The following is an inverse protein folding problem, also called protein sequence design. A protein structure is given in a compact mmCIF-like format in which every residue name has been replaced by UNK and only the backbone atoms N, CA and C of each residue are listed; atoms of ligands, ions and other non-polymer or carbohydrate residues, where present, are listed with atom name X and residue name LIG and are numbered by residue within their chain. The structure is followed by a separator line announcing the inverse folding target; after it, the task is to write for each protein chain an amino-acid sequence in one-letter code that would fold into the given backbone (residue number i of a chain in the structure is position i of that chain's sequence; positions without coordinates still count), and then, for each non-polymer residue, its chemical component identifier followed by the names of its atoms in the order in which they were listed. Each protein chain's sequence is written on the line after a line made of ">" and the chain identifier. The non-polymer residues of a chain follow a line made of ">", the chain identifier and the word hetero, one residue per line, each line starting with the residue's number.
data_IF_075788097686
#
_entry.id   IF_075788097686
#
_cell.length_a   1.000
_cell.length_b   1.000
_cell.length_c   1.000
_cell.angle_alpha   90.00
_cell.angle_beta   90.00
_cell.angle_gamma   90.00
#
_symmetry.space_group_name_H-M   'P 1'
#
loop_
_entity.id
_entity.type
_entity.pdbx_description
1 polymer ?
#
# COMPACT_ATOMS: atom_id res chain seq x y z
N UNK A 1 -1.93 -6.68 17.93
CA UNK A 1 -3.06 -5.38 17.56
C UNK A 1 -2.58 -5.93 16.16
N UNK A 2 -3.75 -6.45 14.89
CA UNK A 2 -3.31 -5.88 13.82
C UNK A 2 -3.46 -4.65 13.46
N UNK A 3 -2.59 -4.14 12.21
CA UNK A 3 -2.12 -3.07 11.70
C UNK A 3 -2.66 -3.10 10.29
N UNK A 4 -3.43 -2.94 9.05
CA UNK A 4 -3.73 -3.00 7.97
C UNK A 4 -3.30 -1.97 7.22
N UNK A 5 -2.65 -2.13 6.29
CA UNK A 5 -1.87 -1.37 5.57
C UNK A 5 -2.43 -1.27 4.29
N UNK A 6 -2.64 -0.11 3.41
CA UNK A 6 -2.76 -0.09 1.73
C UNK A 6 -1.82 -0.44 1.11
N UNK A 7 -1.79 -1.14 0.60
CA UNK A 7 -0.44 -1.28 -0.55
C UNK A 7 -0.55 -0.45 -1.94
N UNK A 8 -1.61 0.38 -2.10
CA UNK A 8 -1.42 1.76 -3.09
C UNK A 8 -0.94 3.33 -3.00
N UNK A 9 -0.99 3.32 -1.50
CA UNK A 9 -0.81 4.90 -0.18
C UNK A 9 0.28 4.48 0.59
N UNK A 10 -0.05 3.22 1.26
CA UNK A 10 0.73 2.86 2.47
C UNK A 10 0.52 3.25 3.76
N UNK A 11 -0.93 3.92 3.67
CA UNK A 11 -1.72 4.25 5.20
C UNK A 11 -1.63 3.31 5.71
N UNK A 12 -1.18 3.47 6.92
CA UNK A 12 -1.11 1.94 8.27
C UNK A 12 -3.04 2.96 9.42
N UNK A 13 -3.61 1.72 9.29
CA UNK A 13 -4.81 1.77 10.08
C UNK A 13 -4.99 0.93 10.44
N UNK A 14 -5.43 0.77 12.01
CA UNK A 14 -5.26 -0.32 12.99
C UNK A 14 -7.12 -0.87 12.68
N UNK A 15 -7.98 -0.12 11.94
CA UNK A 15 -9.21 -0.51 12.07
C UNK A 15 -8.76 -0.91 10.12
N UNK A 16 -9.96 -2.02 10.25
CA UNK A 16 -10.22 -2.42 9.18
C UNK A 16 -11.36 -2.33 8.19
N UNK A 17 -12.22 -0.95 8.65
CA UNK A 17 -13.05 0.13 8.04
C UNK A 17 -12.36 0.97 7.73
N UNK A 18 -11.18 0.96 7.53
CA UNK A 18 -10.34 1.84 6.77
C UNK A 18 -9.86 1.34 5.15
N UNK A 19 -10.45 0.59 5.11
CA UNK A 19 -10.57 -0.24 3.28
C UNK A 19 -11.86 0.23 2.68
N UNK A 20 -12.62 0.77 3.54
CA UNK A 20 -13.92 1.66 3.35
C UNK A 20 -13.87 2.92 2.74
N UNK A 21 -12.47 3.62 3.29
CA UNK A 21 -12.18 4.65 2.60
C UNK A 21 -11.81 4.87 1.22
N UNK A 22 -11.88 6.14 0.76
CA UNK A 22 -11.48 6.33 -0.75
C UNK A 22 -9.96 6.49 -0.86
N UNK A 23 -9.31 5.80 -1.76
CA UNK A 23 -8.18 5.95 -1.88
C UNK A 23 -7.64 6.44 -3.44
N UNK A 24 -7.43 7.70 -3.62
CA UNK A 24 -7.01 8.56 -4.69
C UNK A 24 -5.56 7.80 -5.35
N UNK A 25 -5.36 7.29 -4.86
CA UNK A 25 -4.11 5.74 -5.54
C UNK A 25 -4.27 4.95 -6.25
N UNK A 26 -5.45 4.47 -5.44
CA UNK A 26 -5.71 3.04 -6.11
C UNK A 26 -6.54 3.12 -7.40
N UNK A 27 -6.32 2.35 -8.48
CA UNK A 27 -7.03 2.25 -9.49
C UNK A 27 -8.65 1.91 -9.44
N UNK A 28 -8.97 1.46 -7.98
CA UNK A 28 -10.19 0.78 -7.73
C UNK A 28 -11.11 2.17 -6.58
N UNK A 29 -10.24 3.26 -6.20
CA UNK A 29 -10.43 4.07 -5.92
C UNK A 29 -10.85 3.95 -4.26
N UNK A 30 -10.36 2.70 -4.08
CA UNK A 30 -10.94 2.00 -2.63
C UNK A 30 -9.49 1.79 -1.61
N UNK A 31 -9.23 2.01 -0.96
CA UNK A 31 -8.23 1.74 -0.18
C UNK A 31 -8.37 -0.16 -0.08
N UNK A 32 -7.00 -0.63 -0.62
CA UNK A 32 -7.04 -2.44 -0.34
C UNK A 32 -5.63 -2.59 1.08
N UNK A 33 -6.28 -2.92 1.89
CA UNK A 33 -5.73 -3.19 2.77
C UNK A 33 -4.72 -4.30 2.83
N UNK A 34 -3.67 -4.19 3.07
CA UNK A 34 -3.02 -6.39 3.52
C UNK A 34 -2.86 -5.86 5.19
N UNK A 35 -2.98 -7.27 5.68
CA UNK A 35 -3.21 -7.38 7.28
C UNK A 35 -1.84 -7.81 7.37
N UNK A 36 -0.93 -6.49 7.97
CA UNK A 36 0.33 -6.85 8.87
C UNK A 36 -0.20 -6.76 10.18
N UNK A 37 0.57 -8.41 10.93
CA UNK A 37 0.49 -8.08 12.10
C UNK A 37 1.78 -7.44 12.67
N UNK A 38 2.66 -7.46 12.24
CA UNK A 38 3.59 -6.29 12.67
C UNK A 38 4.58 -5.27 10.95
N UNK A 39 4.74 -4.25 11.07
CA UNK A 39 5.30 -3.37 9.69
C UNK A 39 6.20 -4.36 9.11
N UNK A 40 6.01 -4.35 8.17
CA UNK A 40 6.87 -5.09 7.14
C UNK A 40 8.31 -5.15 7.29
N UNK A 41 9.54 -5.73 7.08
CA UNK A 41 10.78 -5.44 7.36
C UNK A 41 10.39 -4.84 5.45
N UNK A 42 9.77 -5.22 4.65
CA UNK A 42 10.12 -5.00 3.26
C UNK A 42 9.07 -5.05 2.58
N UNK A 43 8.42 -3.78 2.12
CA UNK A 43 7.56 -3.23 0.98
C UNK A 43 8.14 -3.52 -0.43
N UNK A 44 7.89 -4.78 -1.05
CA UNK A 44 8.20 -4.56 -2.66
C UNK A 44 6.98 -4.27 -4.16
N UNK A 45 7.41 -3.36 -4.69
CA UNK A 45 6.38 -2.47 -5.88
C UNK A 45 6.68 -4.03 -6.39
N UNK A 46 5.27 -4.29 -6.53
CA UNK A 46 4.75 -5.80 -7.96
C UNK A 46 5.49 -5.10 -9.27
N UNK A 47 5.42 -3.79 -10.02
CA UNK A 47 5.35 -3.19 -10.96
C UNK A 47 6.79 -2.97 -11.25
N UNK A 48 7.66 -2.47 -10.35
CA UNK A 48 8.92 -1.58 -10.41
C UNK A 48 9.96 -2.82 -9.84
N UNK A 49 9.67 -3.61 -9.14
CA UNK A 49 10.87 -4.25 -8.03
C UNK A 49 11.06 -3.42 -6.69
N UNK A 50 11.11 -2.41 -7.02
CA UNK A 50 11.44 -1.90 -6.14
C UNK A 50 11.09 -1.96 -4.77
N UNK A 51 12.26 -1.86 -3.63
CA UNK A 51 11.70 -2.43 -2.17
C UNK A 51 11.90 -1.31 -1.37
N UNK A 52 11.34 -1.06 -0.50
CA UNK A 52 11.53 -0.20 0.78
C UNK A 52 10.81 -0.70 2.09
N UNK A 53 11.28 -0.35 3.54
CA UNK A 53 11.00 -0.85 4.49
C UNK A 53 9.87 0.31 5.01
N UNK A 54 9.52 1.49 4.52
CA UNK A 54 8.73 2.60 4.49
C UNK A 54 7.28 1.92 3.94
N UNK A 55 6.20 1.84 4.58
CA UNK A 55 4.18 1.53 3.37
C UNK A 55 4.41 2.76 2.61
N UNK A 56 4.79 4.08 3.57
CA UNK A 56 4.49 5.69 2.35
C UNK A 56 5.63 5.57 1.21
N UNK A 57 6.08 4.89 1.13
CA UNK A 57 6.62 4.71 0.03
C UNK A 57 5.82 3.67 -1.63
N UNK A 58 4.66 3.16 -1.40
CA UNK A 58 3.10 3.00 -2.06
C UNK A 58 2.65 4.34 -2.52
N UNK A 59 2.68 5.65 -2.12
CA UNK A 59 2.36 6.64 -2.04
C UNK A 59 3.25 7.83 -3.11
N UNK A 60 4.45 6.99 -3.31
CA UNK A 60 5.39 7.72 -4.53
C UNK A 60 4.86 6.99 -5.95
N UNK A 61 5.43 7.92 -7.01
CA UNK A 61 4.68 7.46 -8.54
C UNK A 61 5.85 6.48 -8.83
N UNK A 62 5.05 5.75 -9.42
CA UNK A 62 6.07 4.61 -9.76
C UNK A 62 5.45 4.51 -11.45
N UNK A 63 6.60 4.67 -11.90
CA UNK A 63 6.48 4.60 -13.75
C UNK A 63 5.98 3.66 -14.11
N UNK A 64 6.68 1.99 -14.01
CA UNK A 64 6.42 1.20 -14.59
C UNK A 64 5.02 0.16 -13.70
N UNK A 65 4.28 1.21 -13.26
CA UNK A 65 2.36 0.76 -12.36
C UNK A 65 1.86 1.57 -13.64
N UNK A 66 0.70 0.66 -14.37
CA UNK A 66 -0.20 1.63 -15.29
C UNK A 66 -0.95 2.46 -14.31
N UNK A 67 -1.33 2.73 -12.93
CA UNK A 67 -1.53 3.71 -11.86
C UNK A 67 -0.87 4.56 -11.41
N UNK A 68 0.45 4.51 -12.01
CA UNK A 68 1.41 5.60 -11.75
C UNK A 68 1.99 5.50 -10.38
N UNK A 69 1.09 4.48 -9.40
CA UNK A 69 1.81 4.24 -8.00
C UNK A 69 1.94 3.07 -7.81
N UNK A 70 2.80 2.82 -6.41
CA UNK A 70 3.57 1.43 -6.46
C UNK A 70 2.77 1.00 -5.53
N UNK A 71 2.45 -0.70 -6.53
CA UNK A 71 1.31 -1.48 -5.32
C UNK A 71 2.65 -2.38 -4.84
N UNK A 72 2.32 -2.51 -3.42
CA UNK A 72 2.81 -2.87 -2.40
C UNK A 72 2.56 -4.00 -2.94
N UNK A 73 3.49 -5.32 -2.36
CA UNK A 73 3.44 -6.44 -1.94
C UNK A 73 4.42 -7.15 -0.87
N UNK A 74 3.37 -7.68 -0.30
CA UNK A 74 3.96 -7.72 1.69
C UNK A 74 4.55 -9.69 1.34
#
# INVERSE_FOLDING_TARGET
>A
MAVYTCKYCGKQSSAASFAKNSCSKSPTKSHVLMEATTKLSKYVCKHCGSSSSVSSFAANSCSKSPTKSHELIG
#
